data_IF_629940328167
#
_entry.id   IF_629940328167
#
_cell.length_a   1.000
_cell.length_b   1.000
_cell.length_c   1.000
_cell.angle_alpha   90.00
_cell.angle_beta   90.00
_cell.angle_gamma   90.00
#
_symmetry.space_group_name_H-M   'P 1'
#
loop_
_entity.id
_entity.type
_entity.pdbx_description
1 polymer ?
#
# COMPACT_ATOMS: atom_id res chain seq x y z
N UNK A 1 -4.90 -8.68 12.62
CA UNK A 1 -3.56 -8.47 12.71
C UNK A 1 -2.71 -8.53 14.04
N UNK A 2 -3.86 -7.64 14.87
CA UNK A 2 -3.29 -8.05 16.30
C UNK A 2 -3.03 -9.50 17.13
N UNK A 3 -4.11 -10.13 16.46
CA UNK A 3 -3.93 -11.79 16.89
C UNK A 3 -2.40 -12.55 16.22
N UNK A 4 -2.09 -11.88 14.94
CA UNK A 4 -1.15 -12.57 14.20
C UNK A 4 0.20 -12.14 14.75
N UNK A 5 0.13 -10.76 14.84
CA UNK A 5 1.77 -10.47 15.61
C UNK A 5 1.93 -10.96 17.33
N UNK A 6 0.51 -11.52 18.25
CA UNK A 6 1.05 -11.99 19.13
C UNK A 6 1.08 -13.18 18.85
N UNK A 7 0.75 -13.90 17.99
CA UNK A 7 1.26 -15.56 17.60
C UNK A 7 2.51 -15.34 17.27
N UNK A 8 2.85 -14.51 15.94
CA UNK A 8 4.49 -15.04 15.71
C UNK A 8 5.44 -14.41 16.83
N UNK A 9 4.90 -13.56 18.09
CA UNK A 9 5.49 -13.32 18.79
C UNK A 9 5.97 -14.56 19.63
N UNK A 10 4.80 -15.43 20.11
CA UNK A 10 4.95 -16.57 21.10
C UNK A 10 5.24 -17.52 20.75
N UNK A 11 5.28 -17.92 19.10
CA UNK A 11 5.99 -18.65 18.39
C UNK A 11 7.79 -18.73 18.33
N UNK A 12 8.10 -17.76 18.42
CA UNK A 12 9.39 -17.23 18.31
C UNK A 12 10.31 -17.30 19.22
N UNK A 13 9.56 -17.56 20.27
CA UNK A 13 9.84 -17.59 21.67
C UNK A 13 10.41 -18.90 22.08
N UNK A 14 10.00 -20.18 21.59
CA UNK A 14 10.00 -21.71 21.40
C UNK A 14 10.88 -21.70 20.29
N UNK A 15 12.06 -22.18 21.07
CA UNK A 15 13.26 -22.74 19.08
C UNK A 15 13.06 -23.83 18.20
N UNK A 16 12.14 -24.55 18.72
CA UNK A 16 11.29 -25.86 17.97
C UNK A 16 10.66 -25.27 17.02
N UNK A 17 9.49 -23.83 17.86
CA UNK A 17 8.49 -23.34 16.72
C UNK A 17 9.01 -22.37 16.48
N UNK A 18 10.02 -21.49 16.21
CA UNK A 18 10.73 -20.63 15.56
C UNK A 18 10.64 -20.49 14.10
N UNK A 19 10.92 -21.36 12.81
CA UNK A 19 11.12 -21.37 12.07
C UNK A 19 9.64 -21.29 11.87
N UNK A 20 8.26 -21.50 12.05
CA UNK A 20 7.10 -21.23 11.74
C UNK A 20 6.67 -20.09 12.15
N UNK A 21 6.96 -19.31 13.55
CA UNK A 21 7.05 -17.69 13.30
C UNK A 21 7.85 -17.20 11.99
N UNK A 22 8.85 -17.25 11.59
CA UNK A 22 9.68 -16.49 10.41
C UNK A 22 8.63 -17.01 9.33
N UNK A 23 8.21 -17.84 9.26
CA UNK A 23 7.46 -18.67 8.20
C UNK A 23 6.24 -17.30 8.03
N UNK A 24 5.29 -17.12 8.87
CA UNK A 24 4.18 -16.20 9.74
C UNK A 24 4.30 -15.16 9.01
N UNK A 25 5.73 -14.48 9.67
CA UNK A 25 6.35 -13.39 9.61
C UNK A 25 6.72 -12.77 7.98
N UNK A 26 6.80 -13.49 6.84
CA UNK A 26 7.39 -13.49 5.80
C UNK A 26 5.40 -13.30 5.27
N UNK A 27 4.44 -14.46 5.68
CA UNK A 27 3.95 -14.64 4.83
C UNK A 27 2.82 -13.02 4.99
N UNK A 28 2.68 -12.25 6.45
CA UNK A 28 2.10 -11.10 7.02
C UNK A 28 2.82 -9.86 6.07
N UNK A 29 3.97 -10.28 6.01
CA UNK A 29 5.07 -9.04 5.42
C UNK A 29 4.26 -9.34 3.62
N UNK A 30 4.34 -9.92 3.17
CA UNK A 30 3.79 -10.62 1.88
C UNK A 30 2.03 -9.88 2.08
N UNK A 31 1.00 -10.20 2.81
CA UNK A 31 0.38 -9.85 2.96
C UNK A 31 0.11 -8.42 2.83
N UNK A 32 0.91 -7.84 3.77
CA UNK A 32 0.90 -5.82 3.71
C UNK A 32 1.71 -5.26 2.47
N UNK A 33 2.51 -6.13 2.25
CA UNK A 33 2.77 -5.20 0.83
C UNK A 33 1.72 -5.15 -0.26
N UNK A 34 1.00 -6.44 -0.38
CA UNK A 34 0.05 -6.71 -1.44
C UNK A 34 -1.22 -5.59 -1.05
N UNK A 35 -1.29 -5.43 0.28
CA UNK A 35 -2.46 -4.45 0.40
C UNK A 35 -1.86 -3.15 0.00
N UNK A 36 -0.92 -2.39 0.66
CA UNK A 36 -0.26 -1.14 0.09
C UNK A 36 0.33 -1.17 -1.52
N UNK A 37 0.34 -1.87 -2.07
CA UNK A 37 0.38 -1.83 -3.33
C UNK A 37 -0.94 -1.62 -4.07
N UNK A 38 -1.65 -2.41 -3.39
CA UNK A 38 -4.04 -2.39 -3.42
C UNK A 38 -4.29 -0.66 -4.03
N UNK A 39 -3.90 -0.54 -2.58
CA UNK A 39 -4.40 1.50 -1.84
C UNK A 39 -3.65 2.22 -3.02
N UNK A 40 -2.26 1.76 -3.44
CA UNK A 40 -1.32 2.77 -4.35
C UNK A 40 -1.63 3.20 -5.64
N UNK A 41 -2.23 1.45 -5.94
CA UNK A 41 -2.87 1.53 -7.26
C UNK A 41 -4.63 2.20 -7.65
N UNK A 42 -5.24 2.03 -6.88
CA UNK A 42 -6.46 2.64 -6.48
C UNK A 42 -6.30 4.45 -6.63
N UNK A 43 -5.17 4.47 -5.34
CA UNK A 43 -5.09 6.12 -5.83
C UNK A 43 -4.54 6.53 -7.22
N UNK A 44 -4.24 5.86 -7.56
CA UNK A 44 -3.22 6.04 -9.24
C UNK A 44 -4.77 6.23 -10.08
N UNK A 45 -5.64 5.66 -10.01
CA UNK A 45 -6.70 4.86 -10.80
C UNK A 45 -7.75 5.96 -10.35
N UNK A 46 -8.09 6.77 -9.21
CA UNK A 46 -8.60 7.83 -8.54
C UNK A 46 -7.91 9.03 -9.02
N UNK A 47 -6.46 9.27 -9.03
CA UNK A 47 -6.37 10.30 -9.89
C UNK A 47 -6.45 10.45 -11.61
N UNK A 48 -5.98 9.70 -12.41
CA UNK A 48 -6.70 9.30 -13.63
C UNK A 48 -7.83 9.81 -13.68
N UNK A 49 -8.81 9.49 -13.27
CA UNK A 49 -9.97 9.61 -13.49
C UNK A 49 -10.06 11.25 -12.93
N UNK A 50 -10.18 11.37 -11.87
CA UNK A 50 -10.46 12.74 -11.64
C UNK A 50 -9.56 13.83 -12.63
N UNK A 51 -8.69 13.40 -13.31
CA UNK A 51 -7.88 14.50 -14.46
C UNK A 51 -8.75 14.28 -15.57
N UNK A 52 -9.42 12.86 -16.21
CA UNK A 52 -10.01 13.05 -17.02
C UNK A 52 -11.61 13.48 -17.20
N UNK A 53 -12.31 13.86 -15.55
CA UNK A 53 -13.38 14.54 -15.26
C UNK A 53 -12.29 16.42 -15.27
N UNK A 54 -11.51 16.77 -16.04
CA UNK A 54 -11.22 17.99 -15.56
C UNK A 54 -11.08 19.01 -14.49
N UNK A 55 -10.26 18.12 -13.51
CA UNK A 55 -10.15 18.43 -12.45
C UNK A 55 -8.56 19.32 -12.01
N UNK A 56 -8.18 20.36 -11.60
CA UNK A 56 -7.30 20.57 -11.22
C UNK A 56 -5.94 20.16 -10.57
N UNK A 57 -4.77 19.80 -11.02
CA UNK A 57 -3.73 18.35 -9.94
C UNK A 57 -3.55 19.19 -9.07
N UNK A 58 -3.92 20.22 -8.03
CA UNK A 58 -4.31 20.57 -6.78
C UNK A 58 -5.53 20.25 -6.24
N UNK A 59 -6.21 19.82 -6.67
CA UNK A 59 -7.01 19.79 -5.93
C UNK A 59 -7.44 17.82 -6.00
N UNK A 60 -7.37 17.43 -6.89
CA UNK A 60 -6.68 16.13 -7.76
C UNK A 60 -6.07 15.59 -5.79
N UNK A 61 -4.75 16.19 -5.84
CA UNK A 61 -3.64 15.62 -4.71
C UNK A 61 -4.56 15.81 -3.47
N UNK A 62 -5.36 16.95 -3.34
CA UNK A 62 -6.03 16.77 -1.98
C UNK A 62 -6.98 16.07 -1.81
N UNK A 63 -7.90 15.63 -2.69
CA UNK A 63 -8.91 14.62 -2.31
C UNK A 63 -8.21 13.05 -2.51
N UNK A 64 -7.36 12.71 -3.19
CA UNK A 64 -6.25 11.73 -3.46
C UNK A 64 -5.48 11.47 -1.95
N UNK A 65 -4.75 12.32 -0.92
CA UNK A 65 -4.14 12.74 0.01
C UNK A 65 -2.67 12.56 -0.74
N UNK A 66 -2.36 13.07 -1.09
CA UNK A 66 -0.65 12.62 -2.12
C UNK A 66 -0.27 14.55 -2.35
N UNK A 67 1.10 14.24 -2.88
CA UNK A 67 1.27 15.81 -3.23
C UNK A 67 1.32 15.73 -4.59
N UNK A 68 1.02 17.28 -4.85
CA UNK A 68 0.81 17.71 -6.26
C UNK A 68 2.23 17.43 -7.18
N UNK A 69 3.20 17.28 -6.99
CA UNK A 69 3.87 16.71 -7.68
C UNK A 69 3.90 15.07 -8.09
N UNK A 70 3.27 13.90 -7.24
CA UNK A 70 3.14 12.94 -7.53
C UNK A 70 1.70 12.72 -8.32
N UNK A 71 0.78 13.37 -8.06
CA UNK A 71 -0.51 13.58 -8.94
C UNK A 71 0.40 13.93 -10.29
N UNK A 72 1.30 15.03 -10.90
CA UNK A 72 1.59 14.95 -11.98
C UNK A 72 2.30 13.78 -12.45
N UNK A 73 2.77 13.28 -11.59
CA UNK A 73 3.92 12.36 -12.17
C UNK A 73 3.03 11.39 -12.97
N UNK A 74 1.99 10.65 -11.83
CA UNK A 74 1.25 9.79 -12.49
C UNK A 74 0.03 10.18 -13.86
N UNK A 75 -0.26 11.79 -13.87
CA UNK A 75 -0.98 12.23 -15.23
C UNK A 75 0.48 12.31 -16.25
N UNK A 76 1.32 12.57 -16.10
CA UNK A 76 2.61 12.49 -17.13
C UNK A 76 2.66 10.77 -17.59
N UNK A 77 2.86 10.12 -16.83
CA UNK A 77 3.02 8.52 -17.15
C UNK A 77 2.15 8.06 -18.15
N UNK A 78 0.44 9.00 -18.27
CA UNK A 78 -0.71 8.07 -19.22
C UNK A 78 -0.42 9.43 -20.29
N UNK A 79 0.71 10.04 -20.48
CA UNK A 79 0.22 11.29 -21.65
C UNK A 79 1.35 11.23 -22.59
N UNK A 80 2.73 10.30 -22.08
CA UNK A 80 3.39 9.53 -22.78
C UNK A 80 3.44 8.01 -23.38
#
# INVERSE_FOLDING_TARGET
MKETFEEIDRLSQNPETRHLADFREQELKDILQREADAIEQEKRKTVISLYHYGMSIVDIAKNVRISPEKAMNIIKSIEE
#
